data_IF_210670512720
#
_entry.id   IF_210670512720
#
_cell.length_a   1.000
_cell.length_b   1.000
_cell.length_c   1.000
_cell.angle_alpha   90.00
_cell.angle_beta   90.00
_cell.angle_gamma   90.00
#
_symmetry.space_group_name_H-M   'P 1'
#
loop_
_entity.id
_entity.type
_entity.pdbx_description
1 polymer ?
#
# COMPACT_ATOMS: atom_id res chain seq x y z
N UNK A 1 -10.57 0.18 -24.03
CA UNK A 1 -10.87 1.00 -22.36
C UNK A 1 -10.16 0.97 -21.40
N UNK A 2 -8.94 1.02 -20.70
CA UNK A 2 -8.38 0.95 -19.70
C UNK A 2 -9.49 1.26 -18.60
N UNK A 3 -10.02 0.17 -17.39
CA UNK A 3 -10.72 0.49 -16.59
C UNK A 3 -10.15 1.20 -15.12
N UNK A 4 -10.65 2.31 -14.47
CA UNK A 4 -9.34 2.40 -13.77
C UNK A 4 -10.16 2.05 -12.68
N UNK A 5 -9.33 2.23 -11.57
CA UNK A 5 -9.60 0.97 -10.39
C UNK A 5 -9.97 1.82 -8.87
N UNK A 6 -8.83 3.22 -9.33
CA UNK A 6 -8.92 4.06 -8.30
C UNK A 6 -9.28 5.88 -8.86
N UNK A 7 -10.08 6.39 -8.13
CA UNK A 7 -10.67 7.11 -8.75
C UNK A 7 -10.61 8.39 -7.68
N UNK A 8 -10.34 9.54 -7.80
CA UNK A 8 -10.12 10.78 -6.64
C UNK A 8 -10.94 11.75 -7.24
N UNK A 9 -11.65 12.57 -6.65
CA UNK A 9 -12.12 13.97 -7.43
C UNK A 9 -12.83 14.61 -6.89
N UNK A 10 -11.64 15.80 -6.91
CA UNK A 10 -11.51 17.33 -6.05
C UNK A 10 -11.25 16.45 -4.31
N UNK A 11 -10.66 15.59 -4.23
CA UNK A 11 -10.53 14.91 -3.08
C UNK A 11 -9.89 15.55 -2.20
N UNK A 12 -10.30 15.95 -0.81
CA UNK A 12 -9.64 16.78 -0.05
C UNK A 12 -9.37 16.33 1.48
N UNK A 13 -8.63 16.35 1.89
CA UNK A 13 -8.42 15.94 3.61
C UNK A 13 -8.06 16.96 4.66
N UNK A 14 -8.78 17.34 5.71
CA UNK A 14 -8.20 18.19 6.82
C UNK A 14 -8.45 17.49 8.11
N UNK A 15 -6.88 17.42 8.61
CA UNK A 15 -7.05 16.98 10.38
C UNK A 15 -7.29 17.83 11.28
N UNK A 16 -8.09 17.68 12.49
CA UNK A 16 -7.84 18.54 13.65
C UNK A 16 -6.69 18.58 14.50
N UNK A 17 -5.90 19.39 14.92
CA UNK A 17 -4.58 19.15 15.29
C UNK A 17 -4.57 20.15 16.48
N UNK A 18 -3.78 20.30 17.57
CA UNK A 18 -3.81 21.59 18.96
C UNK A 18 -3.91 22.67 18.42
N UNK A 19 -3.29 22.83 17.27
CA UNK A 19 -3.33 24.46 16.48
C UNK A 19 -4.57 25.00 15.76
N UNK A 20 -5.52 23.89 15.72
CA UNK A 20 -7.01 24.31 14.54
C UNK A 20 -6.83 23.40 13.66
N UNK A 21 -7.76 23.32 12.61
CA UNK A 21 -7.92 22.35 11.63
C UNK A 21 -6.90 22.52 10.40
N UNK A 22 -5.90 21.52 9.99
CA UNK A 22 -5.14 21.70 9.10
C UNK A 22 -5.31 20.62 8.14
N UNK A 23 -5.39 21.72 7.05
CA UNK A 23 -5.65 21.25 5.25
C UNK A 23 -4.53 20.34 4.63
N UNK A 24 -4.45 18.99 4.60
CA UNK A 24 -3.44 17.84 4.33
C UNK A 24 -3.79 18.10 2.97
N UNK A 25 -4.40 18.02 2.25
CA UNK A 25 -4.87 17.44 0.96
C UNK A 25 -5.79 18.56 0.31
N UNK A 26 -5.71 19.03 -0.92
CA UNK A 26 -6.07 20.14 -1.82
C UNK A 26 -7.08 19.89 -3.02
N UNK A 27 -7.70 19.23 -3.54
CA UNK A 27 -8.50 19.04 -4.31
C UNK A 27 -8.06 17.98 -5.63
N UNK A 28 -7.71 17.32 -4.66
CA UNK A 28 -6.86 16.26 -5.62
C UNK A 28 -7.28 14.96 -6.64
N UNK A 29 -7.25 15.28 -8.08
CA UNK A 29 -7.87 14.63 -9.48
C UNK A 29 -6.59 13.63 -9.77
N UNK A 30 -7.24 12.43 -9.51
CA UNK A 30 -6.25 11.35 -9.82
C UNK A 30 -6.93 10.43 -10.53
N UNK A 31 -6.37 9.25 -11.16
CA UNK A 31 -7.35 7.98 -11.78
C UNK A 31 -5.97 7.03 -11.87
N UNK A 32 -6.41 5.96 -11.06
CA UNK A 32 -5.17 4.94 -11.29
C UNK A 32 -6.21 3.88 -12.26
N UNK A 33 -5.41 3.36 -13.52
CA UNK A 33 -5.84 2.67 -14.10
C UNK A 33 -5.64 0.89 -13.75
N UNK A 34 -6.40 -0.16 -14.03
CA UNK A 34 -5.95 -1.58 -13.19
C UNK A 34 -4.20 -2.17 -14.01
N UNK A 35 -3.90 -2.72 -12.92
CA UNK A 35 -2.58 -3.04 -13.04
C UNK A 35 -1.15 -2.50 -13.17
N UNK A 36 -1.79 -0.90 -13.64
CA UNK A 36 -0.76 0.40 -13.23
C UNK A 36 -0.29 0.67 -12.15
N UNK A 37 1.59 0.74 -12.10
CA UNK A 37 2.15 0.65 -11.16
C UNK A 37 2.16 2.85 -10.89
N UNK A 38 1.95 3.12 -9.82
CA UNK A 38 1.89 4.58 -9.62
C UNK A 38 2.85 4.72 -8.40
N UNK A 39 3.86 5.74 -9.06
CA UNK A 39 4.84 6.26 -7.83
C UNK A 39 4.43 7.76 -7.30
N UNK A 40 4.19 7.64 -5.71
CA UNK A 40 3.81 8.95 -5.54
C UNK A 40 5.24 9.79 -4.83
N UNK A 41 5.92 10.74 -5.41
CA UNK A 41 7.02 11.34 -5.20
C UNK A 41 6.50 12.73 -4.24
N UNK A 42 7.41 13.21 -3.66
CA UNK A 42 7.51 14.60 -3.48
C UNK A 42 8.18 14.50 -1.76
N UNK A 43 8.62 16.26 -1.35
CA UNK A 43 9.22 16.10 0.02
C UNK A 43 8.40 16.08 0.63
N UNK A 44 9.00 15.15 2.46
CA UNK A 44 8.71 15.40 3.51
C UNK A 44 7.29 16.32 4.02
N UNK A 45 6.39 15.97 4.79
CA UNK A 45 5.16 16.69 4.64
C UNK A 45 4.26 17.19 3.73
N UNK A 46 4.43 16.58 2.31
CA UNK A 46 3.95 17.36 1.33
C UNK A 46 2.63 16.49 0.93
N UNK A 47 2.08 14.96 2.33
CA UNK A 47 0.72 14.31 1.83
C UNK A 47 0.80 13.37 1.54
N UNK A 48 1.58 12.55 1.10
CA UNK A 48 1.65 11.25 0.28
C UNK A 48 1.35 10.18 1.07
N UNK A 49 1.71 10.07 1.99
CA UNK A 49 1.27 9.23 3.13
C UNK A 49 -0.42 9.08 3.29
N UNK A 50 -0.77 10.70 3.27
CA UNK A 50 -2.48 10.53 3.97
C UNK A 50 -3.14 10.81 2.06
N UNK A 51 -2.66 10.64 1.58
CA UNK A 51 -3.42 10.35 0.17
C UNK A 51 -3.25 9.23 0.02
N UNK A 52 -2.11 8.20 0.24
CA UNK A 52 -2.23 6.54 0.30
C UNK A 52 -3.49 6.29 1.42
N UNK A 53 -3.42 6.55 2.10
CA UNK A 53 -4.41 6.44 3.44
C UNK A 53 -5.75 6.67 3.10
N UNK A 54 -6.11 7.66 2.57
CA UNK A 54 -7.54 7.97 1.31
C UNK A 54 -7.77 6.93 0.11
N UNK A 55 -6.79 6.84 -0.43
CA UNK A 55 -6.90 5.68 -1.31
C UNK A 55 -7.56 4.29 -0.75
N UNK A 56 -7.11 4.00 0.09
CA UNK A 56 -7.16 2.65 0.88
C UNK A 56 -8.10 2.59 2.05
N UNK A 57 -9.14 3.99 2.14
CA UNK A 57 -10.63 4.25 3.06
C UNK A 57 -9.73 3.93 4.30
N UNK A 58 -8.47 4.27 4.82
CA UNK A 58 -7.88 3.97 6.02
C UNK A 58 -8.20 5.68 6.54
N UNK A 59 -8.62 6.31 5.78
CA UNK A 59 -8.86 8.23 6.37
C UNK A 59 -9.79 8.27 5.29
N UNK A 60 -10.60 9.11 6.24
CA UNK A 60 -12.57 9.53 4.89
C UNK A 60 -11.98 10.91 4.76
N UNK A 61 -11.90 11.47 3.41
CA UNK A 61 -11.77 12.42 2.91
C UNK A 61 -12.98 13.54 3.60
N UNK A 62 -12.27 14.68 3.32
CA UNK A 62 -13.30 15.56 3.98
C UNK A 62 -14.35 16.88 2.83
N UNK A 63 -13.87 15.74 1.88
CA UNK A 63 -14.43 17.29 0.85
C UNK A 63 -13.74 16.29 -0.51
N UNK A 64 -14.83 16.56 -2.01
CA UNK A 64 -14.77 15.73 -3.24
C UNK A 64 -15.30 14.10 -3.09
N UNK A 65 -14.29 13.16 -3.42
CA UNK A 65 -15.00 12.33 -3.44
C UNK A 65 -13.94 10.60 -3.74
N UNK A 66 -13.85 9.52 -3.18
CA UNK A 66 -12.59 8.71 -3.52
C UNK A 66 -13.63 7.49 -3.95
N UNK A 67 -13.27 7.19 -4.86
CA UNK A 67 -14.22 5.64 -5.45
C UNK A 67 -12.57 4.78 -5.83
N UNK A 68 -13.05 3.14 -5.64
CA UNK A 68 -12.14 2.20 -5.93
C UNK A 68 -12.96 1.19 -6.26
N UNK A 69 -12.52 0.47 -7.17
CA UNK A 69 -13.18 -0.75 -7.59
C UNK A 69 -14.33 -0.32 -8.07
N UNK A 70 -14.91 0.76 -8.08
CA UNK A 70 -16.38 1.12 -8.98
C UNK A 70 -17.35 1.17 -7.20
N UNK A 71 -16.43 1.24 -6.11
CA UNK A 71 -17.35 1.54 -5.04
C UNK A 71 -16.35 2.84 -4.41
N UNK A 72 -18.10 3.67 -4.25
CA UNK A 72 -17.39 5.29 -3.29
C UNK A 72 -17.07 4.84 -1.77
N UNK A 73 -15.92 5.53 -2.19
CA UNK A 73 -15.82 4.95 -0.10
C UNK A 73 -16.31 6.19 0.25
N UNK A 74 -16.34 7.36 0.07
CA UNK A 74 -16.58 8.40 0.63
C UNK A 74 -18.00 7.96 1.62
N UNK A 75 -18.83 7.55 0.98
CA UNK A 75 -20.31 7.14 1.38
C UNK A 75 -20.20 6.18 2.12
N UNK A 76 -19.03 4.94 2.55
CA UNK A 76 -19.12 3.99 2.99
C UNK A 76 -18.84 4.15 4.60
N UNK A 77 -19.55 3.26 5.37
CA UNK A 77 -19.54 3.46 7.13
C UNK A 77 -17.90 2.62 6.90
N UNK A 78 -17.35 2.87 8.77
CA UNK A 78 -16.05 2.09 8.62
C UNK A 78 -16.42 0.42 8.73
N UNK A 79 -17.46 0.24 9.11
CA UNK A 79 -17.98 -1.65 8.89
C UNK A 79 -17.06 -1.86 7.68
N UNK A 80 -18.39 -0.96 5.91
CA UNK A 80 -18.24 -1.14 5.30
C UNK A 80 -17.15 -1.08 4.90
N UNK A 81 -15.85 -0.10 4.95
CA UNK A 81 -14.75 0.09 4.69
C UNK A 81 -13.59 -1.04 5.10
N UNK A 82 -14.14 -1.69 6.22
CA UNK A 82 -12.91 -2.68 6.48
C UNK A 82 -13.09 -4.00 6.10
N UNK A 83 -14.43 -4.15 5.78
CA UNK A 83 -15.00 -5.47 5.10
C UNK A 83 -14.00 -5.07 3.34
N UNK A 84 -14.50 -3.93 2.88
CA UNK A 84 -13.24 -3.69 1.63
C UNK A 84 -12.55 -3.76 1.19
N UNK A 85 -11.46 -3.08 2.47
CA UNK A 85 -10.19 -2.98 2.84
C UNK A 85 -9.58 -4.58 2.80
N UNK A 86 -10.04 -5.80 3.52
CA UNK A 86 -9.73 -6.89 3.44
C UNK A 86 -10.04 -7.51 2.41
N UNK A 87 -11.06 -7.67 1.79
CA UNK A 87 -11.39 -8.17 0.53
C UNK A 87 -11.03 -7.70 -0.91
N UNK A 88 -10.34 -6.51 -1.21
CA UNK A 88 -9.99 -6.08 -1.95
C UNK A 88 -8.50 -5.45 -2.14
N UNK A 89 -7.74 -5.09 -0.98
CA UNK A 89 -6.35 -4.33 -0.58
C UNK A 89 -5.63 -4.73 0.37
N UNK A 90 -4.53 -4.67 -0.16
CA UNK A 90 -3.11 -4.87 0.72
C UNK A 90 -2.33 -3.95 1.06
N UNK A 91 -1.98 -3.59 2.57
CA UNK A 91 -0.93 -2.18 2.74
C UNK A 91 -0.22 -2.95 3.44
N UNK A 92 1.35 -1.87 2.66
CA UNK A 92 2.53 -2.28 3.39
C UNK A 92 2.88 -0.94 3.66
N UNK A 93 3.46 -1.12 5.05
CA UNK A 93 4.01 0.02 5.84
C UNK A 93 5.38 0.10 6.40
N UNK A 94 5.80 1.44 6.43
CA UNK A 94 6.93 1.55 6.54
C UNK A 94 7.51 0.88 7.54
N UNK A 95 6.41 0.94 9.03
CA UNK A 95 7.26 0.87 9.94
C UNK A 95 6.40 -1.21 10.35
N UNK A 96 6.46 -1.44 9.21
CA UNK A 96 6.10 -2.98 9.19
C UNK A 96 4.68 -3.27 9.58
N UNK A 97 3.85 -2.58 10.74
CA UNK A 97 3.46 -3.34 11.84
C UNK A 97 2.40 -4.26 12.10
N UNK A 98 4.01 -5.52 12.45
CA UNK A 98 3.86 -6.25 12.57
C UNK A 98 3.09 -7.02 14.20
N UNK A 99 2.22 -7.74 13.99
CA UNK A 99 1.40 -7.85 15.57
C UNK A 99 2.83 -8.20 16.43
N UNK A 100 3.23 -7.98 17.78
CA UNK A 100 4.37 -8.12 18.05
C UNK A 100 4.18 -9.74 18.90
N UNK A 101 2.92 -10.01 19.29
CA UNK A 101 2.59 -11.40 20.07
C UNK A 101 2.40 -12.54 19.10
N UNK A 102 2.23 -12.34 17.90
CA UNK A 102 1.99 -13.54 16.95
C UNK A 102 3.62 -13.36 16.22
N UNK A 103 3.67 -14.84 15.89
CA UNK A 103 4.63 -15.41 14.68
C UNK A 103 4.79 -14.62 13.67
N UNK A 104 5.61 -14.87 12.59
CA UNK A 104 5.59 -14.57 11.38
C UNK A 104 4.28 -15.15 10.49
N UNK A 105 4.16 -16.77 10.61
CA UNK A 105 2.99 -17.42 10.41
C UNK A 105 1.29 -17.09 10.75
N UNK A 106 2.15 -16.48 11.92
CA UNK A 106 0.39 -15.93 12.55
C UNK A 106 0.08 -14.42 11.71
N UNK A 107 1.41 -13.58 11.71
CA UNK A 107 0.67 -12.34 11.16
C UNK A 107 0.62 -12.70 9.69
N UNK A 108 0.84 -12.85 8.57
CA UNK A 108 0.57 -13.63 7.62
C UNK A 108 -1.00 -14.50 7.81
N UNK A 109 -1.27 -15.20 8.19
CA UNK A 109 -2.40 -15.97 8.14
C UNK A 109 -3.16 -15.16 8.90
N UNK A 110 -3.30 -14.11 9.47
CA UNK A 110 -4.59 -12.50 10.15
C UNK A 110 -5.43 -12.69 9.31
N UNK A 111 -5.04 -11.76 8.24
CA UNK A 111 -5.97 -11.09 7.31
C UNK A 111 -7.05 -12.39 6.44
N UNK A 112 -6.44 -13.57 6.06
CA UNK A 112 -7.04 -14.96 5.78
C UNK A 112 -7.82 -14.94 6.64
N UNK A 113 -7.59 -15.58 8.04
CA UNK A 113 -8.53 -15.61 8.86
C UNK A 113 -10.22 -14.87 9.28
N UNK A 114 -9.51 -13.53 9.14
CA UNK A 114 -10.75 -12.43 9.27
C UNK A 114 -11.50 -12.41 8.26
N UNK A 115 -10.80 -12.76 6.89
CA UNK A 115 -11.63 -12.95 5.72
C UNK A 115 -12.85 -14.37 5.68
N UNK A 116 -12.27 -15.36 6.59
CA UNK A 116 -12.90 -16.42 6.67
C UNK A 116 -12.59 -17.95 6.29
N UNK A 117 -10.96 -17.61 5.35
CA UNK A 117 -10.54 -18.76 4.75
C UNK A 117 -10.27 -19.74 5.49
N UNK A 118 -10.60 -20.96 5.22
CA UNK A 118 -10.40 -22.34 5.83
C UNK A 118 -8.80 -22.89 5.64
N UNK A 119 -8.21 -22.39 4.88
CA UNK A 119 -6.93 -22.86 4.13
C UNK A 119 -5.68 -21.87 4.77
N UNK A 120 -6.30 -20.62 5.82
CA UNK A 120 -5.52 -19.66 6.12
C UNK A 120 -4.23 -19.56 6.20
N UNK A 121 -3.79 -20.54 6.99
CA UNK A 121 -2.06 -21.17 7.28
C UNK A 121 -1.64 -21.57 6.33
N UNK A 122 -2.24 -22.30 5.38
CA UNK A 122 -1.30 -23.02 3.97
C UNK A 122 -0.89 -22.69 3.14
N UNK A 123 -2.16 -21.32 3.12
CA UNK A 123 -1.85 -20.11 2.26
C UNK A 123 -0.57 -18.97 3.14
N UNK A 124 -0.96 -18.60 3.90
CA UNK A 124 0.16 -18.00 4.61
C UNK A 124 1.93 -18.55 4.09
N UNK A 125 1.99 -19.70 5.11
CA UNK A 125 2.84 -20.74 4.64
C UNK A 125 3.26 -20.64 2.68
N UNK A 126 2.92 -21.00 2.48
CA UNK A 126 3.22 -20.43 0.54
C UNK A 126 3.42 -19.38 0.29
N UNK A 127 2.99 -17.58 0.79
CA UNK A 127 3.62 -16.54 0.69
C UNK A 127 4.86 -16.73 1.53
N UNK A 128 4.90 -16.88 3.30
CA UNK A 128 6.64 -16.46 3.68
C UNK A 128 7.53 -17.37 2.05
N UNK A 129 6.83 -18.39 1.74
CA UNK A 129 7.85 -19.75 0.99
C UNK A 129 8.33 -18.60 -0.43
N UNK A 130 6.99 -17.62 -0.60
CA UNK A 130 7.64 -16.72 -2.10
C UNK A 130 8.33 -15.79 -1.40
N UNK A 131 8.27 -15.10 -0.25
CA UNK A 131 9.29 -14.35 0.33
C UNK A 131 10.69 -14.34 0.72
N UNK A 132 11.13 -16.11 0.64
CA UNK A 132 12.28 -16.88 1.46
C UNK A 132 12.30 -16.97 3.15
N UNK A 133 11.15 -16.70 3.53
CA UNK A 133 11.23 -16.88 5.06
C UNK A 133 10.35 -18.16 5.46
N UNK A 134 10.32 -19.29 4.92
CA UNK A 134 9.77 -20.29 5.54
C UNK A 134 10.61 -21.09 6.72
N UNK A 135 12.09 -20.69 6.79
CA UNK A 135 12.63 -21.03 8.01
C UNK A 135 12.14 -20.11 9.12
N UNK A 136 11.71 -19.36 8.85
CA UNK A 136 11.28 -18.23 10.09
C UNK A 136 10.02 -18.03 10.45
N UNK A 137 9.02 -19.11 9.82
CA UNK A 137 7.12 -19.11 10.15
C UNK A 137 7.38 -19.09 11.79
N UNK A 138 7.80 -19.65 12.38
CA UNK A 138 7.41 -19.50 14.07
C UNK A 138 7.91 -18.70 14.33
N UNK A 139 9.36 -17.64 14.28
CA UNK A 139 9.81 -16.63 14.89
C UNK A 139 8.93 -15.54 15.39
N UNK A 140 9.05 -14.72 16.08
CA UNK A 140 8.22 -13.49 16.85
C UNK A 140 8.66 -12.31 16.02
N UNK A 141 7.89 -11.38 16.27
CA UNK A 141 8.86 -10.08 15.28
C UNK A 141 10.03 -9.53 15.88
N UNK A 142 10.07 -9.51 17.37
CA UNK A 142 11.38 -9.12 17.83
C UNK A 142 12.91 -10.37 17.92
N UNK A 143 12.39 -11.66 16.99
CA UNK A 143 13.36 -12.42 16.62
C UNK A 143 13.93 -12.02 15.17
N UNK A 144 13.28 -10.84 14.55
CA UNK A 144 13.72 -10.92 13.11
C UNK A 144 13.83 -9.75 12.89
N UNK A 145 14.88 -9.50 11.63
CA UNK A 145 15.92 -8.70 10.90
C UNK A 145 14.33 -7.51 10.69
N UNK A 146 15.51 -6.25 10.45
CA UNK A 146 14.56 -5.39 9.49
C UNK A 146 13.89 -5.77 8.30
N UNK A 147 14.62 -5.85 7.35
CA UNK A 147 14.87 -6.56 6.14
C UNK A 147 13.70 -8.45 6.12
N UNK A 148 13.65 -9.06 7.23
CA UNK A 148 12.90 -10.02 7.35
C UNK A 148 11.42 -9.90 7.40
N UNK A 149 11.11 -8.93 8.83
CA UNK A 149 9.89 -8.02 9.45
C UNK A 149 9.47 -7.35 8.15
N UNK A 150 10.56 -6.75 6.97
CA UNK A 150 9.46 -5.95 6.02
C UNK A 150 8.60 -7.30 5.05
N UNK A 151 9.74 -8.41 4.72
CA UNK A 151 9.25 -9.29 3.90
C UNK A 151 8.11 -10.24 4.82
N UNK A 152 7.83 -10.28 5.97
CA UNK A 152 6.35 -10.83 6.42
C UNK A 152 5.25 -10.34 6.09
N UNK A 153 5.80 -8.42 6.16
CA UNK A 153 4.77 -7.53 6.14
C UNK A 153 4.30 -7.47 4.84
N UNK A 154 5.26 -7.80 3.56
CA UNK A 154 4.80 -8.10 2.34
C UNK A 154 3.78 -9.36 2.07
N UNK A 155 4.07 -9.94 2.93
CA UNK A 155 3.80 -11.88 2.90
C UNK A 155 1.82 -11.70 3.22
N UNK A 156 2.29 -10.79 4.25
CA UNK A 156 0.42 -10.35 4.97
C UNK A 156 -0.24 -9.47 3.93
N UNK A 157 0.46 -8.63 3.50
CA UNK A 157 -0.49 -7.55 2.37
C UNK A 157 -0.84 -8.39 1.29
N UNK A 158 0.06 -9.13 0.91
CA UNK A 158 -0.35 -10.11 -0.14
C UNK A 158 -1.18 -11.36 -0.17
N UNK A 159 -0.88 -12.03 0.69
CA UNK A 159 -1.73 -13.55 1.08
C UNK A 159 -3.64 -13.24 0.69
N UNK A 160 -3.88 -12.05 0.64
CA UNK A 160 -5.48 -12.45 0.69
C UNK A 160 -5.59 -12.24 -0.96
N UNK A 161 -4.43 -12.00 -1.89
CA UNK A 161 -4.35 -11.60 -3.15
C UNK A 161 -5.54 -10.30 -3.48
N UNK A 162 -4.96 -9.51 -3.40
CA UNK A 162 -5.58 -7.86 -3.24
C UNK A 162 -5.48 -7.91 -4.81
N UNK A 163 -6.53 -6.64 -5.22
CA UNK A 163 -6.41 -6.10 -6.81
C UNK A 163 -5.43 -4.69 -6.26
N UNK A 164 -5.15 -4.11 -5.15
CA UNK A 164 -5.10 -3.00 -4.78
C UNK A 164 -3.72 -3.45 -3.95
N UNK A 165 -2.35 -3.01 -4.42
CA UNK A 165 -1.14 -2.67 -3.26
C UNK A 165 -0.90 -1.71 -3.22
N UNK A 166 -1.21 -1.14 -2.00
CA UNK A 166 -0.48 -0.15 -1.39
C UNK A 166 0.93 0.22 -0.48
N UNK A 167 1.69 0.81 -0.82
CA UNK A 167 3.09 0.54 -0.04
C UNK A 167 3.11 1.97 0.03
N UNK A 168 3.77 2.38 1.38
CA UNK A 168 4.31 3.41 1.74
C UNK A 168 5.38 2.93 2.61
N UNK A 169 6.80 3.52 1.85
CA UNK A 169 7.88 3.88 1.65
C UNK A 169 8.43 2.47 1.97
N UNK A 170 8.19 1.61 1.52
CA UNK A 170 8.75 0.40 2.09
C UNK A 170 9.89 -0.30 2.17
N UNK A 171 10.67 1.08 1.68
CA UNK A 171 12.37 0.42 2.09
C UNK A 171 12.86 1.52 3.08
N UNK A 172 11.99 2.41 3.75
CA UNK A 172 12.64 3.33 4.31
C UNK A 172 13.60 3.33 5.45
N UNK A 173 13.01 1.83 6.00
CA UNK A 173 13.98 1.66 7.21
C UNK A 173 14.68 0.65 7.13
N UNK A 174 14.95 0.54 6.22
CA UNK A 174 15.99 -0.30 5.22
C UNK A 174 17.52 -0.11 4.46
N UNK A 175 18.79 -0.81 4.71
CA UNK A 175 19.85 -0.62 4.21
C UNK A 175 19.84 -0.49 2.73
N UNK A 176 20.61 -0.56 1.58
CA UNK A 176 20.12 -0.46 0.30
C UNK A 176 19.99 -1.60 -0.37
N UNK A 177 20.61 -2.43 0.30
CA UNK A 177 20.50 -4.48 -0.35
C UNK A 177 19.18 -4.99 -0.26
N UNK A 178 19.12 -4.69 1.40
CA UNK A 178 18.07 -5.34 1.94
C UNK A 178 16.48 -4.34 1.23
N UNK A 179 16.90 -3.18 0.52
CA UNK A 179 15.97 -2.24 0.02
C UNK A 179 15.67 -2.76 -1.56
N UNK A 180 16.89 -2.94 -1.96
CA UNK A 180 16.21 -3.70 -3.58
C UNK A 180 15.84 -4.73 -3.75
N UNK A 181 15.92 -5.69 -2.84
CA UNK A 181 15.44 -7.33 -2.58
C UNK A 181 14.12 -7.03 -1.79
N UNK A 182 13.50 -5.94 -1.29
CA UNK A 182 11.82 -5.54 -1.28
C UNK A 182 11.45 -5.33 -2.24
N UNK A 183 11.77 -4.48 -3.09
CA UNK A 183 11.71 -3.32 -4.37
C UNK A 183 11.37 -4.66 -5.34
N UNK A 184 12.29 -5.44 -5.49
CA UNK A 184 12.31 -7.00 -6.10
C UNK A 184 11.01 -7.70 -6.04
N UNK A 185 10.95 -8.21 -4.44
CA UNK A 185 9.44 -9.00 -3.95
C UNK A 185 8.53 -8.23 -4.35
N UNK A 186 8.21 -6.93 -4.17
CA UNK A 186 6.96 -6.31 -4.13
C UNK A 186 6.52 -6.04 -5.47
N UNK A 187 7.59 -5.90 -6.24
CA UNK A 187 6.84 -5.67 -8.07
C UNK A 187 6.81 -7.38 -8.55
N UNK A 188 7.32 -8.23 -8.11
CA UNK A 188 6.88 -9.79 -8.18
C UNK A 188 5.80 -10.30 -7.39
N UNK A 189 5.54 -9.72 -6.28
CA UNK A 189 3.98 -10.39 -5.89
C UNK A 189 3.11 -9.04 -6.65
N UNK A 190 3.41 -8.43 -7.24
CA UNK A 190 2.39 -7.79 -8.06
C UNK A 190 2.10 -8.40 -9.21
N UNK A 191 2.87 -8.42 -9.33
CA UNK A 191 2.76 -9.16 -11.03
C UNK A 191 2.60 -10.96 -11.06
N UNK A 192 2.55 -11.44 -9.71
CA UNK A 192 2.41 -12.34 -9.54
C UNK A 192 0.31 -12.54 -9.39
N UNK A 193 0.09 -11.87 -8.88
CA UNK A 193 -1.10 -11.66 -8.37
C UNK A 193 -2.24 -10.73 -9.55
N UNK A 194 -1.69 -9.87 -10.45
CA UNK A 194 -2.12 -9.04 -11.39
C UNK A 194 -2.59 -7.81 -10.86
N UNK A 195 -2.23 -7.56 -9.44
CA UNK A 195 -2.74 -6.30 -8.21
C UNK A 195 -2.13 -5.01 -9.26
N UNK A 196 -2.66 -3.99 -8.70
CA UNK A 196 -2.23 -2.03 -9.09
C UNK A 196 -1.90 -1.66 -8.06
N UNK A 197 -0.69 -1.54 -8.45
CA UNK A 197 0.51 -0.78 -7.44
C UNK A 197 0.43 0.55 -7.00
N UNK A 198 -0.21 1.17 -6.34
CA UNK A 198 0.23 2.29 -5.66
C UNK A 198 1.91 2.59 -4.44
N UNK A 199 2.79 3.23 -4.99
CA UNK A 199 4.10 3.46 -4.03
C UNK A 199 4.72 4.37 -3.79
N UNK A 200 4.35 4.70 -2.54
CA UNK A 200 4.98 6.42 -2.03
C UNK A 200 6.32 5.95 -1.46
N UNK A 201 7.78 6.66 -2.01
CA UNK A 201 8.84 6.73 -2.05
C UNK A 201 9.59 8.25 -2.35
N UNK A 202 10.26 8.14 -1.60
CA UNK A 202 11.71 9.36 -1.85
C UNK A 202 12.56 9.14 -2.77
N UNK A 203 13.10 7.85 -3.04
CA UNK A 203 13.90 6.65 -3.87
C UNK A 203 13.68 7.15 -5.20
N UNK A 204 14.32 7.97 -6.18
CA UNK A 204 14.27 8.74 -7.62
C UNK A 204 14.46 6.80 -8.73
N UNK A 205 14.83 6.17 -8.09
CA UNK A 205 15.71 4.71 -8.84
C UNK A 205 14.04 4.05 -8.70
N UNK A 206 13.46 3.83 -7.47
CA UNK A 206 12.17 2.85 -6.98
C UNK A 206 11.01 3.88 -8.15
N UNK A 207 10.76 4.80 -8.18
CA UNK A 207 9.83 5.64 -8.65
C UNK A 207 10.32 5.84 -10.10
N UNK A 208 11.43 5.41 -10.61
CA UNK A 208 11.26 5.40 -12.11
C UNK A 208 11.15 3.65 -12.73
N UNK A 209 10.64 2.85 -11.39
CA UNK A 209 10.43 1.53 -11.78
C UNK A 209 8.89 1.47 -12.30
N UNK A 210 8.26 2.70 -12.09
CA UNK A 210 6.79 2.63 -11.82
C UNK A 210 6.50 3.13 -13.22
N UNK A 211 5.13 3.14 -13.73
CA UNK A 211 4.76 3.20 -15.32
C UNK A 211 4.02 4.46 -15.17
N UNK A 212 3.93 5.10 -13.78
CA UNK A 212 3.44 6.57 -13.95
C UNK A 212 4.38 7.35 -12.85
N UNK A 213 4.66 8.31 -12.74
CA UNK A 213 4.60 8.99 -11.49
C UNK A 213 4.30 10.46 -11.34
N UNK A 214 3.62 10.81 -9.95
CA UNK A 214 2.44 11.77 -9.46
C UNK A 214 3.88 12.37 -8.15
N UNK A 215 3.82 13.37 -8.59
CA UNK A 215 4.22 14.82 -7.76
C UNK A 215 3.93 15.31 -6.79
N UNK A 216 3.39 15.43 -5.37
CA UNK A 216 3.04 15.98 -5.07
C UNK A 216 4.06 16.92 -4.24
N UNK A 217 3.52 18.16 -3.83
CA UNK A 217 3.76 19.78 -3.03
C UNK A 217 2.53 20.21 -2.31
N UNK A 218 2.85 20.80 -1.18
CA UNK A 218 2.09 20.99 -0.18
C UNK A 218 0.41 20.46 -0.25
N UNK A 219 0.75 19.29 -0.40
CA UNK A 219 -0.78 18.60 -0.18
C UNK A 219 -1.82 18.98 -1.56
N UNK A 220 -0.83 19.01 -2.68
CA UNK A 220 -1.31 19.11 -4.35
C UNK A 220 -0.43 18.33 -5.33
N UNK A 221 -1.39 17.89 -6.13
CA UNK A 221 -0.45 17.66 -7.66
C UNK A 221 0.12 18.52 -7.97
N UNK A 222 1.45 18.52 -8.32
CA UNK A 222 1.90 19.26 -8.84
C UNK A 222 2.23 19.15 -10.57
N UNK A 223 2.80 17.36 -10.30
CA UNK A 223 3.80 17.32 -12.10
C UNK A 223 3.00 15.79 -11.93
N UNK A 224 2.87 15.28 -13.00
CA UNK A 224 2.60 13.94 -13.64
C UNK A 224 3.56 13.43 -14.50
N UNK A 225 4.22 12.58 -14.69
CA UNK A 225 5.01 11.90 -16.09
C UNK A 225 4.62 10.45 -15.93
N UNK A 226 5.01 10.14 -16.91
CA UNK A 226 4.52 8.60 -17.81
C UNK A 226 6.18 8.41 -18.00
N UNK A 227 6.25 6.83 -17.40
CA UNK A 227 7.75 6.37 -17.95
C UNK A 227 7.35 5.95 -19.47
N UNK A 228 8.40 7.01 -20.08
CA UNK A 228 8.82 6.77 -21.67
C UNK A 228 9.38 5.69 -21.77
N UNK A 229 8.55 4.45 -23.18
CA UNK A 229 8.01 3.51 -23.34
C UNK A 229 10.20 3.13 -23.85
N UNK A 230 10.96 2.57 -23.28
CA UNK A 230 11.87 2.00 -23.60
C UNK A 230 11.30 1.41 -24.80
N UNK A 231 12.18 1.97 -26.02
CA UNK A 231 12.17 1.58 -27.01
C UNK A 231 13.25 0.26 -27.53
#
# INVERSE_FOLDING_TARGET
MTTSVLELQNAALSLDGNAGRVKILHDINLTVAQGETLGLVGPSGSGKSSLLMLMGGLEQATGGKVAALGHDLTSMGEDELARFRRDTMGVVFQNFHLIPTMTALENVATPLELAGHKDAFQRAEAELEAVGLSHRRDHYPAQLSGGEQQRVALARASAPRPQILLADEPTGNLDETNGEAIVELLFGLRDKHGATLVLVTHSHSLARKCDRVVRLRDGRIADEAQREAAE
#
